data_IF_319398947637
#
_entry.id   IF_319398947637
#
_cell.length_a   1.000
_cell.length_b   1.000
_cell.length_c   1.000
_cell.angle_alpha   90.00
_cell.angle_beta   90.00
_cell.angle_gamma   90.00
#
_symmetry.space_group_name_H-M   'P 1'
#
loop_
_entity.id
_entity.type
_entity.pdbx_description
1 polymer ?
#
# COMPACT_ATOMS: atom_id res chain seq x y z
N UNK A 1 25.26 11.27 14.48
CA UNK A 1 24.58 11.96 15.76
C UNK A 1 23.49 12.81 15.19
N UNK A 2 22.16 12.40 15.57
CA UNK A 2 21.18 13.41 15.13
C UNK A 2 21.30 14.54 14.98
N UNK A 3 21.02 15.37 14.50
CA UNK A 3 21.58 16.81 14.19
C UNK A 3 19.84 17.28 15.05
N UNK A 4 20.29 17.73 15.89
CA UNK A 4 19.23 18.51 16.88
C UNK A 4 18.70 19.93 16.35
N UNK A 5 17.18 19.63 15.72
CA UNK A 5 16.72 20.60 15.02
C UNK A 5 16.24 21.84 15.82
N UNK A 6 16.56 22.81 16.20
CA UNK A 6 16.35 24.00 16.66
C UNK A 6 15.17 24.84 15.89
N UNK A 7 14.51 25.52 17.05
CA UNK A 7 13.52 26.63 16.44
C UNK A 7 13.16 28.20 17.13
N UNK A 8 12.99 29.26 16.89
CA UNK A 8 13.10 30.30 17.36
C UNK A 8 11.47 30.37 17.90
N UNK A 9 10.90 30.51 18.63
CA UNK A 9 9.54 30.93 18.76
C UNK A 9 8.89 32.62 19.28
N UNK A 10 8.37 33.30 19.16
CA UNK A 10 8.32 34.73 19.60
C UNK A 10 7.11 34.69 20.87
N UNK A 11 7.84 35.00 22.34
CA UNK A 11 6.77 34.96 23.29
C UNK A 11 5.32 36.02 23.43
N UNK A 12 5.78 36.56 22.51
CA UNK A 12 4.73 37.85 22.19
C UNK A 12 3.27 37.38 21.10
N UNK A 13 3.40 36.47 19.97
CA UNK A 13 2.55 36.30 19.26
C UNK A 13 2.77 35.03 18.38
N UNK A 14 3.70 33.79 19.13
CA UNK A 14 3.60 32.74 18.71
C UNK A 14 4.54 32.01 17.69
N UNK A 15 4.95 32.67 17.01
CA UNK A 15 5.11 32.74 15.65
C UNK A 15 6.70 32.03 15.49
N UNK A 16 6.77 30.81 14.95
CA UNK A 16 8.10 29.89 15.04
C UNK A 16 9.40 30.10 14.06
N UNK A 17 10.42 30.37 13.70
CA UNK A 17 11.77 30.39 12.83
C UNK A 17 12.58 30.21 12.99
N UNK A 18 13.07 29.38 12.11
CA UNK A 18 13.90 28.32 11.61
C UNK A 18 15.90 29.10 11.94
N UNK A 19 15.93 30.27 12.41
CA UNK A 19 17.34 30.88 12.41
C UNK A 19 16.89 32.06 13.44
N UNK A 20 17.65 32.54 13.98
CA UNK A 20 17.59 33.74 15.28
C UNK A 20 17.30 34.93 14.04
N UNK A 21 16.77 35.66 14.54
CA UNK A 21 16.11 37.10 14.42
C UNK A 21 15.90 38.28 15.04
N UNK A 22 16.63 39.06 15.28
CA UNK A 22 16.81 39.96 16.43
C UNK A 22 15.21 40.69 16.84
N UNK A 23 14.40 40.59 15.86
CA UNK A 23 13.30 41.13 15.42
C UNK A 23 11.84 40.18 14.88
N UNK A 24 10.89 39.74 15.73
CA UNK A 24 9.43 39.15 14.98
C UNK A 24 9.06 39.88 13.56
N UNK A 25 9.27 39.48 12.56
CA UNK A 25 8.14 39.82 11.36
C UNK A 25 6.62 39.85 11.24
N UNK A 26 6.26 39.03 12.53
CA UNK A 26 4.87 39.08 12.29
C UNK A 26 3.89 40.21 13.24
N UNK A 27 4.50 40.14 14.57
CA UNK A 27 4.10 41.23 15.60
C UNK A 27 4.90 42.68 15.29
N UNK A 28 6.07 42.50 14.87
CA UNK A 28 7.34 43.64 14.72
C UNK A 28 7.91 44.12 16.07
N UNK A 29 7.44 42.67 16.87
CA UNK A 29 8.47 43.47 18.29
C UNK A 29 10.02 43.10 18.73
N UNK A 30 10.90 43.13 19.45
CA UNK A 30 12.12 42.87 19.30
C UNK A 30 12.57 41.98 20.37
N UNK A 31 13.58 41.02 20.55
CA UNK A 31 13.87 40.40 21.34
C UNK A 31 12.88 39.69 22.01
N UNK A 32 11.94 39.49 21.98
CA UNK A 32 11.04 38.42 21.96
C UNK A 32 11.05 36.89 21.10
N UNK A 33 11.85 36.62 20.60
CA UNK A 33 12.39 35.28 19.94
C UNK A 33 12.57 35.11 21.16
N UNK A 34 12.47 33.76 21.52
CA UNK A 34 13.30 32.62 22.69
C UNK A 34 13.57 30.99 22.04
N UNK A 35 14.44 30.80 21.89
CA UNK A 35 15.08 29.20 21.07
C UNK A 35 14.38 28.18 21.79
N UNK A 36 13.34 27.99 20.80
CA UNK A 36 12.78 26.08 21.41
C UNK A 36 13.60 25.39 21.03
N UNK A 37 14.02 23.54 21.75
CA UNK A 37 14.22 22.41 21.49
C UNK A 37 13.22 22.10 20.75
N UNK A 38 13.36 21.65 19.56
CA UNK A 38 12.37 20.93 19.01
C UNK A 38 12.73 19.18 19.49
N UNK A 39 12.19 18.41 20.19
CA UNK A 39 12.29 17.38 20.40
C UNK A 39 11.84 16.10 18.92
N UNK A 40 13.54 15.67 18.62
CA UNK A 40 13.16 14.77 17.60
C UNK A 40 12.30 13.50 18.12
N UNK A 41 11.57 13.44 16.78
CA UNK A 41 10.58 12.42 17.07
C UNK A 41 11.21 11.04 16.85
N UNK A 42 10.67 10.10 18.09
CA UNK A 42 11.45 8.70 18.22
C UNK A 42 11.17 8.48 16.94
N UNK A 43 12.86 7.51 16.63
CA UNK A 43 12.71 7.08 15.25
C UNK A 43 12.58 5.34 15.55
N UNK A 44 11.57 5.24 16.57
CA UNK A 44 10.77 3.93 16.53
C UNK A 44 9.61 3.94 16.09
N UNK A 45 9.14 5.26 15.64
CA UNK A 45 7.89 5.16 14.89
C UNK A 45 7.82 4.68 12.81
N UNK A 46 9.58 5.28 12.91
CA UNK A 46 9.75 4.73 11.40
C UNK A 46 9.62 3.47 11.09
N UNK A 47 10.27 2.51 12.13
CA UNK A 47 10.86 1.12 12.26
C UNK A 47 9.53 0.00 11.35
N UNK A 48 8.00 0.57 12.39
CA UNK A 48 6.94 -0.74 12.59
C UNK A 48 6.60 -0.56 10.60
N UNK A 49 7.36 0.89 10.14
CA UNK A 49 6.19 0.73 8.49
C UNK A 49 7.17 -0.24 7.27
N UNK A 50 8.21 -1.01 7.90
CA UNK A 50 8.79 -1.98 7.62
C UNK A 50 8.55 -3.14 7.84
N UNK A 51 7.96 -3.62 8.78
CA UNK A 51 7.85 -4.81 9.48
C UNK A 51 6.76 -6.29 8.62
N UNK A 52 7.34 -6.41 7.48
CA UNK A 52 6.86 -7.44 6.95
C UNK A 52 6.33 -8.59 7.52
N UNK A 53 5.41 -9.65 6.74
CA UNK A 53 5.27 -11.03 6.90
C UNK A 53 6.34 -11.13 7.64
N UNK A 54 7.70 -11.66 7.46
CA UNK A 54 8.69 -12.09 7.53
C UNK A 54 9.40 -11.98 9.14
N UNK A 55 8.95 -10.69 9.62
CA UNK A 55 8.95 -10.66 10.97
C UNK A 55 8.62 -10.09 12.17
N UNK A 56 6.91 -10.40 11.53
CA UNK A 56 5.93 -10.00 12.27
C UNK A 56 5.07 -11.44 13.38
N UNK A 57 6.19 -12.42 13.47
CA UNK A 57 5.59 -13.66 14.10
C UNK A 57 6.80 -13.61 15.05
N UNK A 58 6.60 -13.59 16.77
CA UNK A 58 7.36 -13.45 17.90
C UNK A 58 7.94 -14.64 17.81
N UNK A 59 8.35 -15.41 16.89
CA UNK A 59 9.29 -16.74 16.98
C UNK A 59 10.39 -16.56 15.88
N UNK A 60 11.52 -15.86 16.54
CA UNK A 60 12.93 -15.66 15.71
C UNK A 60 13.43 -16.70 15.96
N UNK A 61 13.70 -17.75 16.36
CA UNK A 61 14.47 -19.02 16.71
C UNK A 61 15.26 -19.03 15.37
N UNK A 62 16.40 -19.17 15.79
CA UNK A 62 17.59 -19.85 14.44
C UNK A 62 16.77 -21.53 14.32
N UNK A 63 15.84 -21.82 13.47
CA UNK A 63 16.34 -23.34 12.77
C UNK A 63 16.89 -23.82 11.74
N UNK A 64 16.83 -24.90 11.18
CA UNK A 64 17.35 -25.97 10.35
C UNK A 64 16.13 -25.99 9.12
N UNK A 65 16.42 -26.08 8.01
CA UNK A 65 15.14 -25.93 7.29
C UNK A 65 14.10 -27.28 7.23
N UNK A 66 14.91 -28.46 7.62
CA UNK A 66 13.98 -29.95 7.74
C UNK A 66 12.76 -29.16 8.98
N UNK A 67 13.38 -28.04 10.13
CA UNK A 67 12.66 -28.26 11.26
C UNK A 67 11.48 -26.95 11.04
N UNK A 68 11.35 -26.67 9.62
CA UNK A 68 10.32 -25.35 9.43
C UNK A 68 9.16 -26.46 9.13
N UNK A 69 8.16 -26.05 9.98
CA UNK A 69 6.66 -26.73 9.89
C UNK A 69 6.06 -25.93 8.31
N UNK A 70 6.39 -27.30 7.14
CA UNK A 70 5.53 -27.47 6.26
C UNK A 70 3.84 -27.01 6.14
N UNK A 71 3.02 -26.99 7.54
CA UNK A 71 1.50 -26.86 7.48
C UNK A 71 0.92 -25.91 6.23
N UNK A 72 0.21 -26.69 5.32
CA UNK A 72 0.17 -25.86 4.25
C UNK A 72 -0.43 -24.42 4.69
N UNK A 73 0.23 -23.49 4.23
CA UNK A 73 -0.49 -22.25 3.69
C UNK A 73 -1.39 -22.41 3.55
N UNK A 74 -2.69 -21.86 3.74
CA UNK A 74 -3.90 -21.70 2.99
C UNK A 74 -3.61 -21.30 1.78
N UNK A 75 -4.02 -22.02 0.48
CA UNK A 75 -4.11 -21.55 -0.67
C UNK A 75 -5.43 -21.18 -0.99
N UNK A 76 -6.04 -20.02 -2.20
CA UNK A 76 -7.39 -19.95 -2.62
C UNK A 76 -7.13 -20.32 -4.21
N UNK A 77 -8.18 -20.59 -4.82
CA UNK A 77 -8.49 -20.65 -6.20
C UNK A 77 -8.56 -19.48 -7.01
N UNK A 78 -7.71 -19.12 -8.28
CA UNK A 78 -7.70 -18.01 -8.95
C UNK A 78 -9.25 -17.93 -9.99
N UNK A 79 -9.86 -19.09 -9.99
CA UNK A 79 -10.66 -19.72 -10.50
C UNK A 79 -10.58 -20.56 -12.00
N UNK A 80 -9.20 -20.21 -12.54
CA UNK A 80 -8.09 -20.86 -13.66
C UNK A 80 -7.75 -21.87 -13.40
N UNK A 81 -7.50 -22.59 -13.94
CA UNK A 81 -6.34 -24.11 -13.33
C UNK A 81 -5.26 -24.40 -14.16
N UNK A 82 -5.05 -23.26 -15.29
CA UNK A 82 -3.56 -23.19 -15.46
C UNK A 82 -3.00 -22.34 -14.75
N UNK A 83 -3.49 -21.04 -14.56
CA UNK A 83 -2.82 -20.37 -13.77
C UNK A 83 -2.88 -20.33 -12.25
N UNK A 84 -3.40 -21.21 -11.36
CA UNK A 84 -3.46 -22.15 -10.19
C UNK A 84 -2.23 -22.49 -10.31
N UNK A 85 -1.90 -23.61 -10.89
CA UNK A 85 -0.92 -24.45 -11.81
C UNK A 85 0.32 -23.78 -11.70
N UNK A 86 0.53 -22.60 -12.31
CA UNK A 86 1.72 -21.69 -12.01
C UNK A 86 1.91 -21.12 -11.12
N UNK A 87 0.61 -20.95 -10.44
CA UNK A 87 1.20 -20.34 -8.84
C UNK A 87 1.28 -21.73 -8.38
N UNK A 88 1.08 -22.80 -8.09
CA UNK A 88 1.94 -23.92 -7.30
C UNK A 88 0.79 -24.02 -6.29
N UNK A 89 -0.52 -24.33 -7.08
CA UNK A 89 -1.80 -24.17 -6.37
C UNK A 89 -2.90 -23.08 -5.81
N UNK A 90 -2.40 -22.06 -6.45
CA UNK A 90 -3.51 -21.22 -6.55
C UNK A 90 -2.54 -19.90 -5.28
N UNK A 91 -3.50 -18.77 -5.17
CA UNK A 91 -2.85 -17.54 -4.39
C UNK A 91 -2.58 -17.88 -3.34
N UNK A 92 -1.76 -17.52 -2.65
CA UNK A 92 -1.73 -17.50 -0.98
C UNK A 92 -1.68 -16.40 -0.26
N UNK A 93 -1.82 -16.26 1.10
CA UNK A 93 -2.51 -15.00 1.65
C UNK A 93 -1.52 -14.28 2.25
N UNK A 94 -1.28 -13.31 1.98
CA UNK A 94 0.02 -12.06 2.23
C UNK A 94 1.23 -12.09 1.46
N UNK A 95 0.60 -12.74 0.04
CA UNK A 95 1.92 -12.72 -0.89
C UNK A 95 1.82 -11.71 -1.70
N UNK A 96 3.00 -11.10 -2.60
CA UNK A 96 3.15 -10.50 -3.78
C UNK A 96 3.18 -11.06 -5.08
N UNK A 97 2.58 -10.52 -6.02
CA UNK A 97 2.43 -11.42 -7.43
C UNK A 97 2.85 -10.70 -8.65
N UNK A 98 3.88 -10.79 -9.02
CA UNK A 98 4.17 -10.05 -10.23
C UNK A 98 4.07 -10.71 -11.40
N UNK A 99 2.84 -10.29 -12.43
CA UNK A 99 2.27 -10.86 -13.80
C UNK A 99 3.42 -10.02 -14.90
N UNK A 100 4.15 -10.66 -15.10
CA UNK A 100 4.96 -9.85 -16.89
C UNK A 100 4.44 -10.42 -17.68
N UNK A 101 4.71 -9.86 -19.04
CA UNK A 101 4.77 -10.36 -20.31
C UNK A 101 4.51 -8.83 -21.10
N UNK A 102 4.64 -9.13 -22.79
CA UNK A 102 4.45 -7.91 -23.40
C UNK A 102 3.28 -7.27 -23.69
N UNK A 103 3.51 -5.89 -24.18
CA UNK A 103 1.68 -5.16 -24.40
C UNK A 103 1.07 -6.24 -25.28
N UNK A 104 -0.33 -6.24 -25.10
CA UNK A 104 -0.96 -7.59 -25.90
C UNK A 104 -1.01 -8.90 -25.28
N UNK A 105 -0.13 -9.06 -24.62
CA UNK A 105 0.19 -11.12 -24.11
C UNK A 105 -1.21 -10.81 -23.53
N UNK A 106 -2.27 -10.33 -23.00
CA UNK A 106 -3.56 -10.70 -22.05
C UNK A 106 -3.55 -10.49 -21.02
N UNK A 107 -2.37 -10.05 -20.00
CA UNK A 107 -2.27 -9.44 -18.62
C UNK A 107 -3.92 -9.29 -17.97
N UNK A 108 -4.03 -7.96 -18.56
CA UNK A 108 -5.08 -7.33 -17.72
C UNK A 108 -6.26 -7.97 -18.16
N UNK A 109 -6.53 -8.59 -19.17
CA UNK A 109 -7.61 -9.74 -19.25
C UNK A 109 -8.03 -10.62 -18.72
N UNK A 110 -6.32 -11.47 -18.39
CA UNK A 110 -6.09 -12.53 -16.95
C UNK A 110 -6.58 -12.17 -15.92
N UNK A 111 -6.37 -10.63 -15.75
CA UNK A 111 -6.28 -10.36 -14.23
C UNK A 111 -7.86 -10.18 -14.08
N UNK A 112 -8.62 -9.23 -14.51
CA UNK A 112 -9.69 -9.37 -15.14
C UNK A 112 -10.86 -10.31 -14.70
N UNK A 113 -10.76 -11.00 -15.43
CA UNK A 113 -11.08 -12.31 -15.49
C UNK A 113 -11.01 -13.11 -13.96
N UNK A 114 -9.86 -13.01 -13.48
CA UNK A 114 -9.42 -13.76 -12.16
C UNK A 114 -10.35 -12.74 -10.56
N UNK A 115 -10.36 -11.27 -10.69
CA UNK A 115 -10.62 -10.75 -9.97
C UNK A 115 -12.46 -10.54 -10.10
N UNK A 116 -12.89 -10.69 -11.34
CA UNK A 116 -14.84 -10.71 -11.42
C UNK A 116 -14.75 -12.14 -10.40
N UNK A 117 -14.18 -13.40 -10.61
CA UNK A 117 -14.32 -15.22 -9.98
C UNK A 117 -14.37 -14.51 -8.89
N UNK A 118 -13.22 -13.71 -8.12
CA UNK A 118 -12.65 -13.72 -6.75
C UNK A 118 -13.84 -13.10 -6.19
N UNK A 119 -13.99 -11.73 -6.35
CA UNK A 119 -14.93 -11.07 -6.51
C UNK A 119 -16.53 -11.62 -5.98
N UNK A 120 -16.81 -13.30 -6.37
CA UNK A 120 -18.10 -13.51 -5.63
C UNK A 120 -17.95 -13.94 -4.62
N UNK A 121 -17.42 -14.33 -4.01
CA UNK A 121 -16.83 -15.13 -2.82
C UNK A 121 -16.14 -13.67 -2.09
N UNK A 122 -15.34 -12.93 -2.22
CA UNK A 122 -14.87 -12.23 -0.88
C UNK A 122 -14.66 -10.44 -1.54
N UNK A 123 -14.00 -9.67 -0.79
CA UNK A 123 -13.56 -7.93 -0.99
C UNK A 123 -12.67 -8.11 -1.99
N UNK A 124 -12.97 -7.76 -3.61
CA UNK A 124 -11.45 -7.87 -4.38
C UNK A 124 -11.88 -6.35 -5.14
N UNK A 125 -10.53 -5.60 -4.81
CA UNK A 125 -10.62 -4.49 -5.76
C UNK A 125 -9.43 -4.22 -6.78
N UNK A 126 -9.97 -3.85 -7.55
CA UNK A 126 -9.64 -4.10 -9.34
C UNK A 126 -9.05 -2.21 -9.41
N UNK A 127 -7.44 -1.79 -9.39
CA UNK A 127 -6.76 -0.76 -9.44
C UNK A 127 -6.48 -0.31 -11.42
N UNK A 128 -6.92 0.24 -11.78
CA UNK A 128 -6.48 0.68 -13.23
C UNK A 128 -5.84 1.64 -13.35
N UNK A 129 -4.22 2.26 -13.51
CA UNK A 129 -3.93 3.38 -13.74
C UNK A 129 -3.57 3.63 -15.42
N UNK A 130 -3.78 2.78 -16.63
CA UNK A 130 -3.82 3.10 -17.59
C UNK A 130 -5.25 3.31 -18.69
N UNK A 131 -6.17 2.64 -18.15
CA UNK A 131 -7.45 2.71 -18.40
C UNK A 131 -8.35 2.85 -18.07
N UNK A 132 -9.55 3.88 -18.60
CA UNK A 132 -10.61 4.28 -17.61
C UNK A 132 -11.70 2.95 -17.37
N UNK A 133 -12.34 3.28 -16.19
CA UNK A 133 -13.35 2.69 -15.95
C UNK A 133 -14.45 2.01 -17.01
N UNK A 134 -14.79 2.85 -17.39
CA UNK A 134 -15.34 3.05 -18.44
C UNK A 134 -14.80 1.46 -19.81
N UNK A 135 -13.88 1.62 -20.02
CA UNK A 135 -12.55 0.59 -20.92
C UNK A 135 -12.84 -0.38 -20.24
N UNK A 136 -12.34 -0.64 -18.96
CA UNK A 136 -12.44 -1.87 -18.42
C UNK A 136 -13.54 -2.59 -18.29
N UNK A 137 -15.01 -1.92 -17.74
CA UNK A 137 -16.06 -2.29 -17.93
C UNK A 137 -16.88 -3.02 -19.22
N UNK A 138 -16.69 -2.15 -20.20
CA UNK A 138 -16.97 -2.92 -21.49
C UNK A 138 -16.47 -4.38 -22.16
N UNK A 139 -15.05 -4.64 -21.59
CA UNK A 139 -14.45 -5.55 -21.77
C UNK A 139 -14.92 -6.47 -20.92
N UNK A 140 -15.26 -6.27 -19.60
CA UNK A 140 -15.98 -7.48 -18.39
C UNK A 140 -17.07 -7.51 -18.85
N UNK A 141 -18.04 -6.67 -19.58
CA UNK A 141 -19.16 -6.87 -20.53
C UNK A 141 -19.06 -7.93 -21.81
N UNK A 142 -17.88 -7.52 -22.73
CA UNK A 142 -17.67 -8.19 -24.12
C UNK A 142 -17.05 -10.08 -23.32
N UNK A 143 -17.10 -10.17 -22.29
CA UNK A 143 -16.02 -11.57 -21.64
C UNK A 143 -17.22 -11.88 -21.11
N UNK A 144 -18.77 -11.36 -20.93
CA UNK A 144 -19.61 -12.12 -19.76
C UNK A 144 -19.23 -12.16 -18.26
N UNK A 145 -18.31 -11.64 -18.16
CA UNK A 145 -17.95 -11.33 -16.49
C UNK A 145 -19.12 -11.26 -15.51
N UNK A 146 -18.99 -11.70 -13.92
CA UNK A 146 -20.08 -11.25 -13.17
C UNK A 146 -19.26 -10.04 -12.89
N UNK A 147 -20.09 -8.33 -12.59
CA UNK A 147 -19.75 -7.75 -12.64
C UNK A 147 -19.90 -6.98 -11.33
N UNK A 148 -20.93 -7.64 -10.73
CA UNK A 148 -22.05 -7.01 -9.38
C UNK A 148 -21.00 -6.52 -8.12
N UNK A 149 -19.94 -7.21 -7.91
CA UNK A 149 -19.17 -7.53 -6.98
C UNK A 149 -17.95 -6.90 -6.70
N UNK A 150 -17.01 -7.01 -8.06
CA UNK A 150 -16.07 -6.09 -8.32
C UNK A 150 -15.58 -4.68 -7.58
N UNK A 151 -14.71 -4.19 -7.28
CA UNK A 151 -14.86 -2.99 -6.71
C UNK A 151 -13.98 -2.85 -7.44
N UNK A 152 -13.92 -1.22 -8.08
CA UNK A 152 -13.01 -0.49 -9.18
C UNK A 152 -12.53 0.70 -8.71
N UNK A 153 -11.17 0.79 -8.87
CA UNK A 153 -10.67 2.27 -8.87
C UNK A 153 -10.16 2.73 -9.83
N UNK A 154 -10.00 4.14 -10.54
CA UNK A 154 -8.94 4.48 -11.68
C UNK A 154 -8.47 5.51 -10.85
N UNK A 155 -7.25 4.78 -10.57
CA UNK A 155 -6.18 6.33 -9.68
C UNK A 155 -4.39 5.85 -9.77
N UNK A 156 -3.78 6.58 -9.85
CA UNK A 156 -2.37 6.07 -10.04
C UNK A 156 -1.64 6.73 -9.15
N UNK A 157 -2.02 7.85 -7.88
CA UNK A 157 -1.66 8.08 -6.69
C UNK A 157 -1.55 6.35 -5.54
N UNK A 158 -0.31 6.24 -5.11
CA UNK A 158 -0.39 5.07 -4.32
C UNK A 158 -0.56 5.42 -3.10
N UNK A 159 -0.89 6.45 -1.91
CA UNK A 159 -1.12 7.20 -1.38
C UNK A 159 -2.39 6.88 -1.54
N UNK A 160 -3.43 7.24 -2.08
CA UNK A 160 -4.82 7.55 -2.58
C UNK A 160 -5.04 5.65 -2.62
N UNK A 161 -4.59 5.29 -3.13
CA UNK A 161 -5.22 3.59 -3.91
C UNK A 161 -5.06 2.74 -2.22
N UNK A 162 -3.84 3.26 -1.79
CA UNK A 162 -3.74 2.72 0.32
C UNK A 162 -4.73 3.26 1.11
N UNK A 163 -4.91 4.46 0.74
CA UNK A 163 -6.36 4.87 1.67
C UNK A 163 -8.32 4.29 0.83
N UNK A 164 -7.94 3.74 -0.21
CA UNK A 164 -8.83 3.39 -0.42
C UNK A 164 -9.04 2.25 0.25
N UNK A 165 -8.15 1.07 0.19
CA UNK A 165 -7.69 -0.24 0.30
C UNK A 165 -7.68 -0.32 2.15
N UNK A 166 -7.39 0.65 2.85
CA UNK A 166 -7.53 0.56 3.95
C UNK A 166 -9.33 0.52 5.18
N UNK A 167 -9.96 1.49 3.67
CA UNK A 167 -11.05 1.34 3.86
C UNK A 167 -11.88 0.49 3.52
N UNK A 168 -11.75 -0.71 2.53
CA UNK A 168 -12.52 -1.63 2.01
C UNK A 168 -11.94 -2.41 2.64
N UNK A 169 -10.67 -2.68 2.74
CA UNK A 169 -10.05 -4.00 3.44
C UNK A 169 -9.80 -4.90 2.20
N UNK A 170 -9.76 -5.36 1.05
CA UNK A 170 -9.73 -6.00 0.19
C UNK A 170 -9.23 -7.76 0.85
N UNK A 171 -9.76 -8.58 0.55
CA UNK A 171 -8.66 -9.79 0.35
C UNK A 171 -7.74 -10.03 -0.89
N UNK A 172 -8.08 -9.52 -1.77
CA UNK A 172 -7.42 -9.46 -3.01
C UNK A 172 -7.12 -8.27 -3.88
N UNK A 173 -5.76 -8.05 -4.31
CA UNK A 173 -5.77 -6.13 -4.91
C UNK A 173 -5.14 -6.36 -6.28
N UNK A 174 -5.53 -5.99 -6.99
CA UNK A 174 -4.74 -6.02 -8.07
C UNK A 174 -4.48 -4.29 -9.11
N UNK A 175 -3.25 -3.87 -9.21
CA UNK A 175 -2.73 -2.92 -9.58
C UNK A 175 -2.03 -2.84 -11.00
N UNK A 176 -3.13 -2.73 -12.17
CA UNK A 176 -2.85 -2.36 -13.49
C UNK A 176 -2.90 -1.45 -13.98
N UNK A 177 -1.57 -0.91 -14.81
CA UNK A 177 -0.62 -1.11 -14.23
C UNK A 177 0.49 -0.38 -13.40
N UNK A 178 1.55 -0.94 -12.97
CA UNK A 178 2.90 -0.92 -12.42
C UNK A 178 3.67 0.73 -12.62
#
# INVERSE_FOLDING_TARGET
MAKRKTAYVCNDCGSDYANWQGNCKDCGAWNTLTEVRLASTPAAAKAVRFQGYAGAANSQQLQTLDQINLAKMPRFTTGAGEFDRVLGGGLVHGSAILIGGYPGAGKSTLLLQTMCFLAQSMDALYVTGEESLQQVAMRAQRLGLPTDKLHMLSETNVESICAQAEVLKPKVLVVDSI
#
